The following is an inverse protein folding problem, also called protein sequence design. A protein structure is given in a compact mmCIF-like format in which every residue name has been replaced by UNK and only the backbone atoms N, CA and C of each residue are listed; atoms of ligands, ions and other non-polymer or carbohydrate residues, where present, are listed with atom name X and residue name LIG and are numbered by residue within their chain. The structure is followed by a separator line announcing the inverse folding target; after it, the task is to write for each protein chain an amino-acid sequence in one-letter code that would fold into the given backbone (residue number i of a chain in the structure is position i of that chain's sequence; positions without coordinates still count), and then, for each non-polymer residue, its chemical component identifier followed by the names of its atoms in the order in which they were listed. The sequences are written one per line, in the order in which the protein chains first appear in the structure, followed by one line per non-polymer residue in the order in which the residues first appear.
data_IF_124346794619
#
_entry.id   IF_124346794619
#
_cell.length_a   1.000
_cell.length_b   1.000
_cell.length_c   1.000
_cell.angle_alpha   90.00
_cell.angle_beta   90.00
_cell.angle_gamma   90.00
#
_symmetry.space_group_name_H-M   'P 1'
#
loop_
_entity.id
_entity.type
_entity.pdbx_description
1 polymer ?
#
# COMPACT_ATOMS: atom_id res chain seq x y z
N UNK A 1 -30.85 22.23 -21.84
CA UNK A 1 -31.14 21.51 -20.61
C UNK A 1 -31.73 20.11 -20.24
N UNK A 2 -31.13 19.09 -20.60
CA UNK A 2 -31.85 17.92 -20.44
C UNK A 2 -31.20 17.27 -19.11
N UNK A 3 -31.83 17.22 -18.34
CA UNK A 3 -31.91 16.34 -17.43
C UNK A 3 -31.24 14.53 -17.48
N UNK A 4 -30.10 14.55 -17.99
CA UNK A 4 -29.34 13.33 -17.67
C UNK A 4 -29.52 12.45 -16.52
N UNK A 5 -31.05 11.77 -16.47
CA UNK A 5 -30.96 10.40 -15.80
C UNK A 5 -29.83 10.20 -15.34
N UNK A 6 -28.93 10.41 -14.21
CA UNK A 6 -27.49 9.54 -14.21
C UNK A 6 -28.10 8.19 -13.33
N UNK A 7 -28.01 7.20 -14.08
CA UNK A 7 -28.98 5.94 -13.89
C UNK A 7 -27.60 5.49 -12.78
N UNK A 8 -27.80 5.25 -11.19
CA UNK A 8 -27.17 4.86 -10.15
C UNK A 8 -26.81 3.66 -10.48
N UNK A 9 -25.51 3.31 -11.29
CA UNK A 9 -25.40 1.91 -11.57
C UNK A 9 -23.90 1.42 -10.53
N UNK A 10 -25.05 1.42 -9.42
CA UNK A 10 -24.38 0.96 -8.20
C UNK A 10 -23.00 -0.32 -8.72
N UNK A 11 -21.84 0.07 -7.74
CA UNK A 11 -20.75 -0.69 -7.98
C UNK A 11 -21.26 -1.68 -7.39
N UNK A 12 -21.70 -3.14 -8.13
CA UNK A 12 -21.41 -3.96 -7.34
C UNK A 12 -20.77 -4.93 -6.49
N UNK A 13 -19.53 -4.32 -6.48
CA UNK A 13 -18.14 -5.34 -5.58
C UNK A 13 -18.38 -4.53 -4.80
N UNK A 14 -19.07 -4.05 -4.00
CA UNK A 14 -18.40 -3.49 -2.52
C UNK A 14 -18.45 -4.14 -1.50
N UNK A 15 -19.74 -4.98 -1.34
CA UNK A 15 -19.57 -5.87 -0.19
C UNK A 15 -18.91 -6.75 -0.53
N UNK A 16 -18.22 -7.17 -2.00
CA UNK A 16 -16.75 -8.51 -1.94
C UNK A 16 -16.11 -7.90 -1.49
N UNK A 17 -15.61 -6.57 -1.37
CA UNK A 17 -14.45 -6.24 -1.14
C UNK A 17 -14.32 -6.48 0.74
N UNK A 18 -15.98 -5.70 1.46
CA UNK A 18 -15.42 -5.94 2.52
C UNK A 18 -16.05 -7.68 3.43
N UNK A 19 -16.24 -8.56 2.86
CA UNK A 19 -16.27 -9.68 2.58
C UNK A 19 -14.78 -10.10 3.26
N UNK A 20 -14.37 -10.39 2.14
CA UNK A 20 -12.62 -10.16 1.94
C UNK A 20 -11.85 -10.17 2.80
N UNK A 21 -11.91 -8.62 3.03
CA UNK A 21 -11.14 -7.80 4.05
C UNK A 21 -11.64 -8.67 5.73
N UNK A 22 -12.95 -8.97 5.66
CA UNK A 22 -13.06 -9.57 7.18
C UNK A 22 -12.89 -11.18 7.06
N UNK A 23 -12.82 -12.08 5.69
CA UNK A 23 -12.69 -13.03 5.96
C UNK A 23 -11.20 -13.50 6.37
N UNK A 24 -10.28 -12.42 5.32
CA UNK A 24 -8.84 -12.37 5.18
C UNK A 24 -8.62 -11.99 6.65
N UNK A 25 -9.11 -10.95 7.76
CA UNK A 25 -8.58 -10.42 8.71
C UNK A 25 -9.31 -11.80 9.98
N UNK A 26 -10.14 -12.22 9.74
CA UNK A 26 -10.60 -13.74 11.03
C UNK A 26 -10.10 -15.01 10.45
N UNK A 27 -9.58 -14.69 9.10
CA UNK A 27 -7.84 -15.79 8.50
C UNK A 27 -6.38 -15.87 8.92
N UNK A 28 -6.54 -14.50 9.29
CA UNK A 28 -4.62 -14.02 9.85
C UNK A 28 -4.61 -13.89 11.39
N UNK A 29 -6.05 -13.94 11.94
CA UNK A 29 -5.70 -13.98 13.70
C UNK A 29 -5.56 -15.57 13.78
N UNK A 30 -7.31 -16.50 13.09
CA UNK A 30 -6.66 -18.12 13.48
C UNK A 30 -5.52 -18.44 12.87
N UNK A 31 -4.77 -18.03 11.77
CA UNK A 31 -3.44 -18.58 11.53
C UNK A 31 -2.19 -18.29 12.58
N UNK A 32 -2.53 -16.85 13.20
CA UNK A 32 -1.34 -16.52 14.44
C UNK A 32 -2.08 -17.12 15.48
N UNK A 33 -2.64 -17.20 15.97
CA UNK A 33 -3.15 -18.27 17.35
C UNK A 33 -2.57 -19.87 16.64
N UNK A 34 -3.05 -20.66 16.19
CA UNK A 34 -1.83 -21.43 15.74
C UNK A 34 -0.95 -21.65 15.42
N UNK A 35 -0.32 -20.67 15.06
CA UNK A 35 1.40 -20.60 15.07
C UNK A 35 1.74 -20.47 16.36
N UNK A 36 1.26 -19.32 17.25
CA UNK A 36 1.40 -19.11 18.61
C UNK A 36 1.64 -20.69 19.54
N UNK A 37 0.25 -21.05 19.43
CA UNK A 37 0.06 -22.11 20.48
C UNK A 37 0.96 -23.58 19.60
N UNK A 38 1.68 -24.00 18.51
CA UNK A 38 2.59 -24.65 17.86
C UNK A 38 3.89 -24.51 18.29
N UNK A 39 4.32 -23.25 18.74
CA UNK A 39 6.02 -22.99 18.93
C UNK A 39 5.88 -21.82 19.83
N UNK A 40 5.29 -22.07 21.12
CA UNK A 40 5.79 -21.72 22.39
C UNK A 40 6.98 -22.02 22.68
N UNK A 41 7.92 -21.10 22.77
CA UNK A 41 9.19 -21.32 23.56
C UNK A 41 9.07 -21.57 25.13
N UNK A 42 10.21 -22.45 25.67
CA UNK A 42 10.26 -23.08 26.86
C UNK A 42 10.01 -21.42 28.20
N UNK A 43 10.05 -20.51 27.44
CA UNK A 43 10.41 -18.95 28.44
C UNK A 43 9.17 -18.10 27.92
N UNK A 44 8.10 -18.68 26.80
CA UNK A 44 7.03 -17.89 26.76
C UNK A 44 5.91 -18.76 26.62
N UNK A 45 4.83 -18.31 27.38
CA UNK A 45 3.30 -18.81 27.03
C UNK A 45 2.86 -18.74 25.79
N UNK A 46 2.43 -19.56 25.46
CA UNK A 46 1.55 -19.64 23.60
C UNK A 46 0.23 -17.88 23.69
N UNK A 47 -0.50 -18.20 24.79
CA UNK A 47 -0.96 -16.86 25.18
C UNK A 47 0.22 -15.61 25.30
N UNK A 48 0.92 -15.50 26.07
CA UNK A 48 1.56 -14.38 25.62
C UNK A 48 2.05 -13.84 23.98
N UNK A 49 3.02 -15.01 23.37
CA UNK A 49 3.26 -14.33 21.92
C UNK A 49 1.90 -14.49 21.17
N UNK A 50 0.77 -15.23 21.03
CA UNK A 50 -0.37 -14.46 20.25
C UNK A 50 -0.93 -13.09 20.81
N UNK A 51 -0.51 -12.70 22.26
CA UNK A 51 -1.23 -11.39 22.40
C UNK A 51 -0.31 -10.26 21.78
N UNK A 52 1.27 -10.68 21.76
CA UNK A 52 2.25 -9.98 21.06
C UNK A 52 1.88 -10.09 19.55
N UNK A 53 1.88 -10.90 18.95
CA UNK A 53 1.24 -10.72 17.54
C UNK A 53 0.34 -10.09 16.84
N UNK A 54 -1.05 -10.27 18.27
CA UNK A 54 -2.20 -9.60 18.17
C UNK A 54 -1.28 -8.10 17.69
N UNK A 55 -1.30 -7.79 18.87
CA UNK A 55 -0.45 -6.33 19.23
C UNK A 55 -0.15 -5.59 17.56
N UNK A 56 0.07 -6.45 16.79
CA UNK A 56 1.25 -6.02 15.49
C UNK A 56 -0.25 -5.57 14.68
N UNK A 57 -0.95 -6.95 14.52
CA UNK A 57 -2.05 -7.66 13.41
C UNK A 57 -3.57 -6.63 13.85
N UNK A 58 -4.12 -5.99 15.08
CA UNK A 58 -5.07 -5.62 15.14
C UNK A 58 -4.87 -4.25 14.27
N UNK A 59 -3.49 -3.47 14.53
CA UNK A 59 -3.64 -2.27 14.00
C UNK A 59 -3.65 -2.29 12.46
N UNK A 60 -2.82 -3.81 11.78
CA UNK A 60 -2.63 -3.83 10.47
C UNK A 60 -4.61 -4.22 9.80
N UNK A 61 -4.87 -4.78 10.38
CA UNK A 61 -6.42 -5.15 10.46
C UNK A 61 -7.37 -3.84 10.03
N UNK A 62 -7.08 -2.65 11.08
CA UNK A 62 -7.54 -1.39 11.05
C UNK A 62 -7.25 -0.59 10.10
N UNK A 63 -6.08 -0.90 9.54
CA UNK A 63 -5.36 0.04 7.87
C UNK A 63 -6.10 -0.69 7.27
N UNK A 64 -6.30 -2.34 6.73
CA UNK A 64 -6.99 -2.37 5.67
C UNK A 64 -8.60 -2.00 5.65
N UNK A 65 -9.81 -2.07 7.06
CA UNK A 65 -10.54 -1.78 6.94
C UNK A 65 -11.03 -0.33 6.44
N UNK A 66 -9.97 0.56 7.10
CA UNK A 66 -10.16 1.96 6.44
C UNK A 66 -9.34 2.11 5.02
N UNK A 67 -8.41 1.57 4.61
CA UNK A 67 -8.24 1.44 2.97
C UNK A 67 -9.17 1.17 2.10
N UNK A 68 -9.76 -0.46 2.52
CA UNK A 68 -11.10 -0.37 2.04
C UNK A 68 -12.28 0.46 1.99
N UNK A 69 -12.60 1.34 2.82
CA UNK A 69 -13.70 2.58 3.28
C UNK A 69 -12.92 3.71 2.01
N UNK A 70 -11.88 3.90 2.34
CA UNK A 70 -11.07 4.32 1.50
C UNK A 70 -11.95 4.52 -0.27
N UNK A 71 -10.94 3.50 -0.59
CA UNK A 71 -11.14 2.91 -2.12
C UNK A 71 -12.61 2.83 -2.63
N UNK A 72 -13.37 2.17 -1.55
CA UNK A 72 -14.60 2.16 -2.00
C UNK A 72 -15.73 3.63 -1.96
N UNK A 73 -15.48 4.85 -1.16
CA UNK A 73 -15.86 6.00 -1.41
C UNK A 73 -15.43 6.52 -2.62
N UNK A 74 -13.91 6.57 -2.77
CA UNK A 74 -13.42 7.25 -3.91
C UNK A 74 -13.81 6.77 -4.80
N UNK A 75 -14.06 5.27 -5.00
CA UNK A 75 -14.49 4.72 -6.46
C UNK A 75 -16.48 4.81 -6.72
N UNK A 76 -17.07 4.89 -5.50
CA UNK A 76 -18.16 6.09 -5.94
C UNK A 76 -18.35 6.74 -6.52
N UNK A 77 -17.62 8.10 -5.55
CA UNK A 77 -17.38 9.33 -6.25
C UNK A 77 -16.68 9.47 -7.99
N UNK A 78 -15.76 8.80 -7.77
CA UNK A 78 -15.48 8.75 -9.60
C UNK A 78 -16.46 8.04 -10.24
N UNK A 79 -17.50 6.96 -10.13
CA UNK A 79 -18.25 6.36 -11.07
C UNK A 79 -19.63 7.83 -10.94
N UNK A 80 -19.94 8.48 -10.03
CA UNK A 80 -20.74 9.39 -9.79
C UNK A 80 -20.77 10.42 -10.99
N UNK A 81 -19.12 10.87 -11.27
CA UNK A 81 -18.89 11.86 -12.35
C UNK A 81 -18.14 11.31 -13.41
N UNK A 82 -18.48 9.64 -13.86
CA UNK A 82 -18.04 9.45 -15.13
C UNK A 82 -18.27 9.52 -16.08
N UNK A 83 -19.25 10.48 -16.61
CA UNK A 83 -19.62 11.38 -17.98
C UNK A 83 -18.61 12.64 -17.84
N UNK A 84 -17.44 13.05 -17.05
CA UNK A 84 -16.94 13.96 -16.71
C UNK A 84 -15.42 13.56 -17.57
N UNK A 85 -14.58 14.50 -18.06
CA UNK A 85 -13.17 14.14 -18.09
C UNK A 85 -12.33 13.29 -17.24
N UNK A 86 -12.95 14.55 -15.64
CA UNK A 86 -12.21 13.74 -14.59
C UNK A 86 -12.47 12.71 -14.22
N UNK A 87 -13.91 12.01 -14.27
CA UNK A 87 -14.43 10.77 -13.51
C UNK A 87 -13.61 9.39 -14.47
N UNK A 88 -13.05 9.56 -15.36
CA UNK A 88 -12.84 8.51 -16.37
C UNK A 88 -11.14 8.25 -15.77
N UNK A 89 -10.53 9.00 -15.21
CA UNK A 89 -9.00 9.60 -15.33
C UNK A 89 -8.76 9.05 -13.08
N UNK A 90 -10.39 9.76 -12.73
CA UNK A 90 -10.54 9.14 -10.92
C UNK A 90 -10.88 7.96 -10.75
N UNK A 91 -11.64 7.39 -11.86
CA UNK A 91 -12.23 5.95 -11.62
C UNK A 91 -10.79 5.37 -12.03
N UNK A 92 -9.69 5.34 -12.75
CA UNK A 92 -8.79 4.32 -12.81
C UNK A 92 -7.60 4.81 -11.29
N UNK A 93 -7.45 5.66 -10.81
CA UNK A 93 -7.18 5.66 -9.44
C UNK A 93 -8.06 5.06 -8.45
N UNK A 94 -9.39 4.59 -8.52
CA UNK A 94 -9.91 4.42 -7.98
C UNK A 94 -9.74 3.00 -7.83
N UNK A 95 -9.24 2.51 -8.94
CA UNK A 95 -9.15 0.83 -9.19
C UNK A 95 -7.75 0.70 -8.78
N UNK A 96 -6.70 1.78 -8.80
CA UNK A 96 -5.47 1.45 -8.24
C UNK A 96 -5.35 1.65 -6.88
N UNK A 97 -6.46 2.05 -5.70
CA UNK A 97 -6.70 1.84 -4.72
C UNK A 97 -7.11 0.81 -4.18
N UNK A 98 -8.47 0.22 -4.82
CA UNK A 98 -9.07 -0.99 -4.41
C UNK A 98 -7.55 -2.65 -4.46
N UNK A 99 -7.02 -2.13 -5.42
CA UNK A 99 -5.46 -3.04 -5.93
C UNK A 99 -4.69 -2.94 -4.52
N UNK A 100 -4.24 -1.59 -4.42
CA UNK A 100 -3.67 -1.51 -3.05
C UNK A 100 -4.19 -2.01 -2.09
N UNK A 101 -5.70 -2.24 -1.63
CA UNK A 101 -6.37 -3.00 -0.43
C UNK A 101 -5.69 -4.42 -0.55
N UNK A 102 -6.20 -4.89 -2.27
CA UNK A 102 -5.53 -6.25 -2.07
C UNK A 102 -3.98 -6.39 -1.42
N UNK A 103 -3.18 -5.60 -2.21
CA UNK A 103 -1.80 -5.92 -1.84
C UNK A 103 -1.62 -5.93 -0.21
N UNK A 104 -2.14 -5.05 0.59
CA UNK A 104 -2.16 -4.60 1.92
C UNK A 104 -2.45 -6.03 2.62
N UNK A 105 -3.58 -6.62 2.45
CA UNK A 105 -3.88 -8.20 3.03
C UNK A 105 -3.14 -9.11 2.55
N UNK A 106 -2.54 -9.31 1.54
CA UNK A 106 -1.71 -10.06 0.75
C UNK A 106 -0.37 -9.96 1.64
N UNK A 107 -0.06 -8.59 2.14
CA UNK A 107 1.61 -8.19 2.92
C UNK A 107 1.27 -9.12 3.89
N UNK A 108 0.16 -8.85 4.65
CA UNK A 108 -0.12 -9.19 6.00
C UNK A 108 0.00 -10.50 6.31
N UNK A 109 0.06 -12.05 5.32
CA UNK A 109 0.11 -13.10 4.92
C UNK A 109 1.23 -13.84 4.88
N UNK A 110 2.40 -12.55 4.69
CA UNK A 110 3.51 -13.37 4.19
C UNK A 110 4.34 -13.96 4.89
N UNK A 111 4.82 -13.83 5.89
CA UNK A 111 5.32 -14.01 7.15
C UNK A 111 4.82 -15.66 7.95
N UNK A 112 3.55 -15.41 8.22
CA UNK A 112 2.35 -16.16 8.64
C UNK A 112 2.18 -17.78 7.58
N UNK A 113 2.12 -17.47 7.25
CA UNK A 113 1.98 -18.32 5.54
C UNK A 113 3.28 -19.20 5.57
N UNK A 114 4.42 -18.58 5.54
CA UNK A 114 5.88 -18.81 5.43
C UNK A 114 6.13 -20.04 6.53
N UNK A 115 5.56 -19.53 7.62
CA UNK A 115 5.33 -20.33 9.02
C UNK A 115 5.37 -21.68 8.93
N UNK A 116 3.31 -21.73 8.36
CA UNK A 116 2.86 -22.61 8.32
C UNK A 116 3.36 -24.04 7.56
N UNK A 117 4.15 -23.60 6.76
CA UNK A 117 4.81 -24.41 5.67
C UNK A 117 6.18 -24.77 5.69
N UNK A 118 6.46 -24.18 7.16
CA UNK A 118 8.27 -24.53 7.58
C UNK A 118 8.54 -26.02 7.17
N UNK A 119 8.22 -26.62 7.16
CA UNK A 119 8.53 -28.52 6.83
C UNK A 119 7.77 -28.85 5.60
N UNK A 120 7.55 -28.29 4.56
CA UNK A 120 6.95 -28.57 3.57
C UNK A 120 7.97 -28.37 2.14
N UNK A 121 7.86 -29.19 1.33
CA UNK A 121 8.69 -29.56 0.30
C UNK A 121 8.56 -28.74 -1.07
N UNK A 122 7.38 -27.69 -0.45
CA UNK A 122 7.22 -26.13 -1.36
C UNK A 122 7.69 -25.08 -0.79
N UNK A 123 8.57 -25.45 0.28
CA UNK A 123 8.50 -23.73 0.84
C UNK A 123 9.11 -22.81 0.05
N UNK A 124 9.76 -23.40 -0.94
CA UNK A 124 10.64 -22.07 -1.88
C UNK A 124 10.15 -21.72 -2.66
N UNK A 125 9.27 -22.49 -3.18
CA UNK A 125 8.00 -21.52 -4.37
C UNK A 125 7.54 -20.92 -3.59
N UNK A 126 6.74 -21.25 -2.28
CA UNK A 126 5.96 -20.42 -1.33
C UNK A 126 6.98 -19.09 -0.90
N UNK A 127 7.65 -19.41 -0.61
CA UNK A 127 8.48 -17.69 -0.31
C UNK A 127 9.13 -16.91 -1.46
N UNK A 128 9.44 -17.75 -2.74
CA UNK A 128 8.99 -16.49 -3.95
C UNK A 128 7.54 -15.91 -4.33
N UNK A 129 6.49 -16.90 -4.25
CA UNK A 129 4.98 -15.94 -4.08
C UNK A 129 4.51 -15.29 -3.51
N UNK A 130 5.06 -15.53 -1.96
CA UNK A 130 4.89 -14.43 -0.94
C UNK A 130 5.59 -13.38 -1.10
N UNK A 131 6.93 -13.22 -1.88
CA UNK A 131 7.91 -12.21 -2.27
C UNK A 131 7.24 -11.13 -3.69
N UNK A 132 6.84 -12.22 -4.39
CA UNK A 132 6.47 -11.75 -5.76
C UNK A 132 5.37 -11.33 -5.93
N UNK A 133 4.45 -11.89 -5.35
CA UNK A 133 2.60 -12.18 -5.69
C UNK A 133 2.33 -10.06 -4.82
N UNK A 134 2.54 -9.74 -3.81
CA UNK A 134 2.48 -8.64 -3.15
C UNK A 134 3.06 -7.62 -4.11
N UNK A 135 4.43 -7.28 -4.39
CA UNK A 135 4.80 -6.80 -5.20
C UNK A 135 4.08 -6.18 -7.10
N UNK A 136 3.64 -7.25 -7.56
CA UNK A 136 3.50 -7.60 -8.91
C UNK A 136 1.97 -6.74 -8.66
N UNK A 137 1.35 -6.60 -7.38
CA UNK A 137 -0.09 -6.00 -7.34
C UNK A 137 0.20 -5.04 -6.76
N UNK A 138 0.88 -4.02 -5.91
CA UNK A 138 1.48 -3.25 -5.77
C UNK A 138 2.02 -2.13 -7.01
N UNK A 139 3.08 -2.65 -7.91
CA UNK A 139 3.61 -2.23 -9.22
C UNK A 139 2.62 -2.05 -10.13
N UNK A 140 0.91 -2.91 -10.24
CA UNK A 140 0.21 -2.82 -10.93
C UNK A 140 -1.11 -1.82 -10.42
N UNK A 141 -0.75 -1.48 -9.09
CA UNK A 141 -1.50 -0.66 -8.24
C UNK A 141 -0.74 0.78 -9.11
N UNK A 142 0.55 1.43 -8.36
CA UNK A 142 1.08 1.99 -8.97
C UNK A 142 0.93 2.65 -10.22
N UNK A 143 0.51 1.67 -11.41
CA UNK A 143 0.87 1.97 -12.52
C UNK A 143 -0.93 2.67 -13.05
N UNK A 144 -1.64 1.92 -12.10
CA UNK A 144 -3.14 2.70 -12.38
C UNK A 144 -3.66 4.09 -11.53
N UNK A 145 -2.71 4.33 -10.94
CA UNK A 145 -2.57 5.54 -9.65
C UNK A 145 -1.62 6.66 -10.88
N UNK A 146 -0.34 6.03 -11.11
CA UNK A 146 0.26 6.65 -12.34
C UNK A 146 -0.63 7.65 -13.27
N UNK A 147 -1.29 6.43 -14.58
CA UNK A 147 -2.09 6.58 -15.68
C UNK A 147 -3.12 7.25 -15.28
N UNK A 148 -3.89 7.27 -13.83
CA UNK A 148 -4.82 8.19 -13.30
C UNK A 148 -4.50 9.57 -13.32
N UNK A 149 -3.77 9.87 -12.01
CA UNK A 149 -3.01 11.47 -11.64
C UNK A 149 -2.34 11.88 -13.44
N UNK A 150 -1.83 11.17 -14.17
CA UNK A 150 -1.19 11.72 -15.16
C UNK A 150 -2.43 12.43 -16.47
N UNK A 151 -3.50 11.51 -16.45
CA UNK A 151 -4.35 11.90 -17.39
C UNK A 151 -5.56 13.58 -16.80
N UNK A 152 -5.30 13.34 -15.23
CA UNK A 152 -5.98 14.72 -14.63
C UNK A 152 -5.16 16.03 -14.75
N UNK A 153 -3.72 15.88 -14.53
CA UNK A 153 -2.91 16.72 -14.69
C UNK A 153 -2.76 17.54 -16.13
N UNK A 154 -3.36 16.80 -17.35
CA UNK A 154 -3.60 16.66 -18.61
C UNK A 154 -4.74 17.79 -18.96
N UNK A 155 -5.57 17.76 -17.76
CA UNK A 155 -6.66 18.72 -17.72
C UNK A 155 -6.87 19.92 -17.24
N UNK A 156 -5.02 20.03 -16.94
CA UNK A 156 -4.71 21.21 -16.20
C UNK A 156 -3.88 22.39 -17.67
N UNK A 157 -4.20 23.68 -17.65
CA UNK A 157 -3.76 24.50 -18.49
C UNK A 157 -2.08 24.47 -18.35
N UNK A 158 -1.16 23.71 -17.40
CA UNK A 158 -0.14 23.92 -17.27
C UNK A 158 0.98 22.86 -17.00
N UNK A 159 1.73 22.47 -17.40
CA UNK A 159 2.98 21.43 -17.11
C UNK A 159 3.86 21.84 -16.01
N UNK A 160 3.51 21.01 -14.86
CA UNK A 160 4.28 21.01 -13.50
C UNK A 160 5.43 20.55 -13.51
N UNK A 161 5.91 19.76 -14.36
CA UNK A 161 7.54 19.27 -14.84
C UNK A 161 8.30 20.53 -15.84
N UNK A 162 8.63 21.35 -15.05
CA UNK A 162 9.77 22.16 -15.46
C UNK A 162 11.22 21.05 -15.21
N UNK A 163 12.23 21.33 -16.56
CA UNK A 163 13.48 20.55 -15.95
C UNK A 163 13.91 20.44 -14.70
N UNK A 164 13.97 21.62 -13.88
CA UNK A 164 14.45 22.30 -12.83
C UNK A 164 13.41 21.36 -11.94
N UNK A 165 12.27 21.19 -11.46
CA UNK A 165 11.49 20.44 -10.73
C UNK A 165 11.40 19.32 -10.59
N UNK A 166 11.89 18.70 -11.91
CA UNK A 166 12.25 16.93 -12.55
C UNK A 166 13.73 17.14 -12.10
N UNK A 167 14.27 17.18 -11.62
CA UNK A 167 15.76 17.53 -11.58
C UNK A 167 15.96 17.53 -9.49
N UNK A 168 15.39 18.28 -9.01
CA UNK A 168 14.82 18.55 -7.72
C UNK A 168 14.17 17.01 -7.14
N UNK A 169 12.80 16.46 -7.93
CA UNK A 169 12.71 15.13 -7.25
C UNK A 169 13.34 13.72 -7.42
N UNK A 170 14.32 14.21 -8.78
CA UNK A 170 15.01 12.80 -9.41
C UNK A 170 15.92 12.98 -8.61
N UNK A 171 16.96 13.50 -7.93
CA UNK A 171 17.90 13.60 -7.51
C UNK A 171 17.88 12.68 -5.70
N UNK A 172 17.13 13.03 -4.93
CA UNK A 172 17.18 12.13 -3.98
C UNK A 172 16.64 10.60 -3.72
N UNK A 173 15.25 10.94 -4.84
CA UNK A 173 14.96 9.63 -5.25
C UNK A 173 16.34 8.55 -6.05
N UNK A 174 17.09 9.45 -6.83
CA UNK A 174 18.00 8.21 -7.13
C UNK A 174 19.12 7.83 -6.15
N UNK A 175 19.21 8.87 -4.99
CA UNK A 175 20.07 8.62 -3.95
C UNK A 175 19.85 7.27 -3.39
N UNK A 176 18.18 7.49 -2.84
CA UNK A 176 17.40 6.18 -2.25
C UNK A 176 17.59 4.76 -3.02
N UNK A 177 17.59 4.98 -4.32
CA UNK A 177 17.39 3.79 -5.08
C UNK A 177 18.41 3.17 -5.19
N UNK A 178 19.73 3.82 -5.19
CA UNK A 178 21.00 3.43 -5.04
C UNK A 178 21.59 2.35 -3.67
N UNK A 179 21.18 3.61 -3.01
CA UNK A 179 21.24 2.77 -1.50
C UNK A 179 20.09 1.65 -1.22
N UNK A 180 19.30 1.75 -1.36
CA UNK A 180 18.25 0.84 -1.24
C UNK A 180 18.79 -1.14 -2.06
N UNK A 181 19.42 -0.31 -3.39
CA UNK A 181 19.95 -1.65 -4.09
C UNK A 181 21.26 -2.23 -3.71
N UNK A 182 22.32 -1.14 -2.95
CA UNK A 182 22.98 -1.73 -2.01
C UNK A 182 22.84 -2.47 -1.11
N UNK A 183 22.20 -1.90 -0.04
CA UNK A 183 21.50 -2.66 1.00
C UNK A 183 21.48 -3.58 0.88
N UNK A 184 19.86 -3.93 -0.29
CA UNK A 184 19.90 -5.08 -0.26
C UNK A 184 20.61 -6.11 -1.09
N UNK A 185 21.66 -5.63 -1.83
CA UNK A 185 22.41 -6.85 -2.39
C UNK A 185 23.40 -7.29 -1.08
N UNK A 186 23.88 -6.62 0.17
CA UNK A 186 24.36 -6.96 0.76
C UNK A 186 23.48 -7.79 1.83
N UNK A 187 22.48 -7.76 1.90
CA UNK A 187 21.79 -7.95 3.25
C UNK A 187 20.81 -9.17 2.56
N UNK A 188 19.99 -9.37 1.31
CA UNK A 188 19.57 -10.09 1.19
C UNK A 188 20.10 -11.74 1.17
N UNK A 189 21.27 -12.01 0.57
CA UNK A 189 21.69 -13.39 1.77
C UNK A 189 22.10 -14.19 2.72
N UNK A 190 21.40 -12.74 3.76
CA UNK A 190 21.76 -13.38 5.37
C UNK A 190 20.55 -13.15 5.72
N UNK A 191 19.35 -12.95 5.48
CA UNK A 191 17.94 -12.71 5.46
C UNK A 191 17.14 -13.76 5.76
N UNK A 192 17.28 -14.19 7.20
CA UNK A 192 16.37 -15.31 7.22
C UNK A 192 15.14 -14.96 8.10
N UNK A 193 13.85 -15.95 8.30
CA UNK A 193 13.25 -16.01 8.85
C UNK A 193 13.59 -16.17 10.75
N UNK A 194 12.49 -16.48 11.42
CA UNK A 194 12.57 -16.70 12.74
C UNK A 194 13.01 -17.92 12.67
N UNK A 195 12.44 -19.04 11.70
CA UNK A 195 12.84 -20.58 11.35
C UNK A 195 13.67 -20.56 11.12
N UNK A 196 14.80 -19.57 10.52
CA UNK A 196 15.45 -20.36 9.76
C UNK A 196 15.63 -20.22 7.94
N UNK A 197 14.31 -19.75 7.46
CA UNK A 197 14.11 -20.00 6.51
C UNK A 197 14.37 -19.04 5.59
N UNK A 198 15.35 -19.03 4.35
CA UNK A 198 15.69 -17.90 3.51
C UNK A 198 14.80 -17.16 3.15
N UNK A 199 15.12 -15.75 3.71
CA UNK A 199 13.78 -14.70 3.14
C UNK A 199 13.14 -14.89 1.59
N UNK A 200 14.79 -15.21 0.76
CA UNK A 200 14.62 -15.01 -0.68
C UNK A 200 15.27 -16.68 -1.49
N UNK A 201 14.90 -16.74 -2.03
CA UNK A 201 14.92 -18.14 -2.51
C UNK A 201 15.53 -18.50 -4.14
N UNK A 202 15.50 -17.04 -4.87
CA UNK A 202 16.16 -17.09 -6.19
C UNK A 202 17.12 -16.53 -6.25
N UNK A 203 18.47 -16.28 -7.37
CA UNK A 203 19.29 -15.53 -7.62
C UNK A 203 19.42 -14.31 -7.37
N UNK A 204 20.91 -13.93 -6.67
CA UNK A 204 20.82 -12.44 -6.74
C UNK A 204 20.71 -11.56 -7.60
N UNK A 205 21.30 -12.25 -8.67
CA UNK A 205 20.95 -11.78 -10.43
C UNK A 205 19.39 -11.60 -10.49
N UNK A 206 18.78 -12.46 -10.02
CA UNK A 206 17.11 -12.89 -10.99
C UNK A 206 16.37 -11.66 -9.98
N UNK A 207 17.00 -11.85 -8.68
CA UNK A 207 16.34 -10.80 -7.45
C UNK A 207 16.43 -9.05 -7.86
N UNK A 208 17.72 -8.56 -8.41
CA UNK A 208 17.83 -7.17 -9.10
C UNK A 208 16.47 -7.36 -9.87
N UNK A 209 16.22 -8.06 -11.25
CA UNK A 209 15.10 -7.68 -11.91
C UNK A 209 13.71 -8.01 -11.46
N UNK A 210 13.75 -8.83 -11.11
CA UNK A 210 12.50 -9.51 -10.60
C UNK A 210 11.97 -8.91 -8.97
N UNK A 211 12.73 -8.21 -7.83
CA UNK A 211 12.48 -7.71 -6.84
C UNK A 211 12.59 -6.18 -7.30
N UNK A 212 14.35 -5.81 -6.86
CA UNK A 212 14.51 -4.93 -6.67
C UNK A 212 14.03 -3.12 -7.77
N UNK A 213 14.40 -3.84 -9.37
CA UNK A 213 13.45 -2.85 -10.00
C UNK A 213 12.30 -2.72 -10.16
N UNK A 214 11.18 -3.53 -9.92
CA UNK A 214 10.16 -3.07 -9.60
C UNK A 214 9.31 -2.79 -8.56
N UNK A 215 10.20 -2.65 -7.18
CA UNK A 215 10.45 -1.72 -5.68
C UNK A 215 10.53 -0.75 -6.58
N UNK A 216 12.12 -0.15 -7.16
CA UNK A 216 12.47 0.77 -7.50
C UNK A 216 11.39 1.77 -7.95
N UNK A 217 10.69 1.16 -9.27
CA UNK A 217 9.64 1.59 -10.07
C UNK A 217 8.10 1.76 -9.60
N UNK A 218 7.90 1.16 -8.40
CA UNK A 218 6.71 1.49 -7.99
C UNK A 218 6.90 2.90 -7.19
N UNK A 219 8.16 2.74 -6.16
CA UNK A 219 8.14 4.48 -5.52
C UNK A 219 8.55 5.27 -6.60
N UNK A 220 8.98 5.73 -8.24
CA UNK A 220 9.12 6.48 -8.77
C UNK A 220 7.69 6.35 -9.61
N UNK A 221 6.33 6.11 -9.71
CA UNK A 221 5.38 6.00 -10.05
C UNK A 221 4.75 6.59 -8.79
N UNK A 222 4.76 5.99 -7.52
CA UNK A 222 4.19 6.61 -6.39
C UNK A 222 4.52 7.92 -6.20
N UNK A 223 5.66 8.57 -6.14
CA UNK A 223 6.14 9.52 -6.57
C UNK A 223 5.63 10.62 -7.17
N UNK A 224 5.46 10.12 -8.55
CA UNK A 224 5.26 11.24 -9.81
C UNK A 224 3.90 11.31 -9.21
N UNK A 225 2.64 10.22 -8.98
CA UNK A 225 1.51 10.36 -8.58
C UNK A 225 1.20 11.72 -7.52
N UNK A 226 2.07 11.40 -6.47
CA UNK A 226 1.55 12.42 -5.43
C UNK A 226 1.55 13.98 -5.93
N UNK A 227 2.85 13.62 -6.87
CA UNK A 227 2.92 14.63 -7.49
C UNK A 227 1.99 15.53 -8.50
N UNK A 228 2.01 15.12 -9.18
CA UNK A 228 0.25 15.02 -9.84
C UNK A 228 -0.91 15.32 -9.40
N UNK A 229 -1.53 14.77 -8.43
CA UNK A 229 -2.70 15.01 -7.59
C UNK A 229 -2.33 16.39 -6.88
N UNK A 230 -1.03 16.09 -6.16
CA UNK A 230 -1.01 17.41 -5.55
C UNK A 230 -1.24 18.58 -6.82
N UNK A 231 -0.83 18.94 -7.67
CA UNK A 231 -0.78 19.85 -9.00
C UNK A 231 -2.03 20.03 -9.36
N UNK A 232 -2.96 19.06 -9.79
CA UNK A 232 -4.26 18.78 -9.94
C UNK A 232 -5.09 19.17 -9.02
N UNK A 233 -4.50 18.88 -7.53
CA UNK A 233 -5.72 19.26 -6.31
C UNK A 233 -5.41 20.88 -6.47
N UNK A 234 -4.29 21.74 -7.01
CA UNK A 234 -3.88 23.19 -6.64
C UNK A 234 -4.51 23.59 -7.45
N UNK A 235 -4.46 23.22 -8.72
CA UNK A 235 -5.26 24.13 -9.79
C UNK A 235 -6.97 23.72 -9.85
N UNK A 236 -8.09 23.02 -9.22
CA UNK A 236 -9.02 22.89 -9.27
C UNK A 236 -10.48 23.86 -9.16
N UNK A 237 -10.68 24.25 -9.87
CA UNK A 237 -11.94 25.30 -9.23
C UNK A 237 -13.07 24.78 -8.05
N UNK A 238 -12.83 25.88 -7.59
CA UNK A 238 -14.22 25.62 -6.11
C UNK A 238 -13.22 25.36 -5.04
N UNK A 239 -13.11 26.33 -4.01
CA UNK A 239 -11.93 26.03 -2.46
C UNK A 239 -12.24 24.86 -1.89
N UNK A 240 -13.42 24.01 -1.61
CA UNK A 240 -14.23 23.30 -1.40
C UNK A 240 -13.32 21.20 -2.21
N UNK A 241 -13.61 21.61 -3.49
CA UNK A 241 -12.75 20.44 -4.32
C UNK A 241 -11.30 20.45 -3.82
N UNK A 242 -10.66 21.54 -3.86
CA UNK A 242 -9.42 21.77 -3.86
C UNK A 242 -8.75 21.52 -2.64
N UNK A 243 -10.05 21.97 -0.89
CA UNK A 243 -9.20 21.19 0.00
C UNK A 243 -9.27 20.01 0.33
N UNK A 244 -10.83 18.90 -0.24
CA UNK A 244 -11.57 17.70 -0.09
C UNK A 244 -9.97 17.00 -1.34
N UNK A 245 -9.22 17.24 -2.02
CA UNK A 245 -8.48 16.83 -2.86
C UNK A 245 -7.05 16.98 -2.37
N UNK A 246 -6.65 17.79 -1.85
CA UNK A 246 -5.72 18.33 -0.56
C UNK A 246 -5.68 17.09 0.53
N UNK A 247 -6.11 17.06 1.37
CA UNK A 247 -6.64 15.58 1.94
C UNK A 247 -6.55 14.56 1.58
N UNK A 248 -7.03 14.33 0.58
CA UNK A 248 -6.31 12.57 -0.30
C UNK A 248 -5.36 12.85 -1.04
N UNK A 249 -4.40 13.64 -1.66
CA UNK A 249 -2.96 14.11 -1.53
C UNK A 249 -2.64 13.79 -0.14
N UNK A 250 -2.30 14.12 0.38
CA UNK A 250 -2.04 14.35 1.89
C UNK A 250 -1.80 12.60 2.39
N UNK A 251 -2.92 11.84 2.64
CA UNK A 251 -3.28 11.06 2.29
C UNK A 251 -2.03 9.83 1.75
N UNK A 252 -2.35 10.26 0.40
CA UNK A 252 -1.62 9.59 -0.51
C UNK A 252 -0.01 9.58 -0.49
N UNK A 253 0.65 10.82 -0.01
CA UNK A 253 2.02 11.16 0.58
C UNK A 253 1.80 10.14 1.30
N UNK A 254 1.79 10.02 2.55
CA UNK A 254 1.85 9.53 3.99
C UNK A 254 1.57 7.80 3.70
N UNK A 255 0.64 7.36 2.78
CA UNK A 255 0.76 5.91 2.29
C UNK A 255 2.47 5.24 1.73
N UNK A 256 2.14 5.90 1.00
CA UNK A 256 4.05 5.56 -0.27
C UNK A 256 4.70 6.60 0.79
N UNK A 257 5.37 6.97 1.56
CA UNK A 257 5.82 7.50 2.79
C UNK A 257 6.02 5.31 3.61
N UNK A 258 4.98 5.39 3.99
CA UNK A 258 4.88 4.11 5.03
C UNK A 258 5.33 3.22 4.15
N UNK A 259 4.73 2.55 2.69
CA UNK A 259 5.31 1.78 1.86
C UNK A 259 7.15 1.47 1.43
N UNK A 260 7.36 2.62 1.95
CA UNK A 260 8.93 3.08 1.08
C UNK A 260 9.91 2.52 2.49
N UNK A 261 9.50 3.04 4.26
CA UNK A 261 9.80 2.58 5.11
C UNK A 261 9.74 1.38 5.48
N UNK A 262 8.01 0.91 5.15
CA UNK A 262 7.94 -0.66 5.85
C UNK A 262 8.96 -1.37 4.68
N UNK A 263 9.24 -1.33 3.61
CA UNK A 263 10.00 -2.09 2.74
C UNK A 263 11.72 -2.24 2.90
N UNK A 264 12.32 -0.49 3.79
CA UNK A 264 13.62 -0.18 4.32
C UNK A 264 13.56 -1.43 5.46
N UNK A 265 12.19 -1.02 6.00
CA UNK A 265 12.78 -2.28 7.65
C UNK A 265 12.60 -3.95 7.25
N UNK A 266 11.84 -3.97 6.54
CA UNK A 266 12.09 -5.18 5.78
C UNK A 266 13.51 -6.33 5.05
N UNK A 267 14.40 -5.03 4.60
CA UNK A 267 15.60 -5.72 4.46
C UNK A 267 16.50 -4.98 5.18
N UNK A 268 16.32 -3.94 6.33
CA UNK A 268 17.50 -4.17 7.19
C UNK A 268 17.78 -5.00 8.48
N UNK A 269 18.38 -5.23 8.91
CA UNK A 269 19.22 -5.84 10.18
C UNK A 269 18.84 -4.73 11.47
N UNK A 270 17.76 -4.56 11.39
CA UNK A 270 17.86 -3.88 12.78
C UNK A 270 18.06 -4.43 14.09
N UNK A 271 18.62 -4.72 14.36
CA UNK A 271 19.12 -6.09 15.79
C UNK A 271 20.27 -5.05 16.86
N UNK A 272 19.81 -4.00 17.06
CA UNK A 272 20.65 -3.12 18.35
C UNK A 272 20.52 -3.84 19.43
N UNK A 273 21.66 -3.80 20.17
CA UNK A 273 21.74 -4.93 21.05
C UNK A 273 20.93 -5.03 22.22
N UNK A 274 20.47 -3.91 22.86
CA UNK A 274 19.63 -3.65 23.61
C UNK A 274 18.41 -2.77 23.70
N UNK A 275 17.89 -2.22 22.71
CA UNK A 275 16.82 -1.28 22.69
C UNK A 275 16.05 -1.90 20.90
N UNK A 276 14.58 -2.07 21.39
CA UNK A 276 14.34 -2.69 20.22
C UNK A 276 13.70 -1.57 19.11
N UNK A 277 14.50 -0.91 18.83
CA UNK A 277 14.27 -0.13 17.69
C UNK A 277 13.24 -0.47 16.73
N UNK A 278 13.31 -1.45 16.57
CA UNK A 278 12.85 -2.41 14.83
C UNK A 278 11.22 -1.84 15.46
N UNK A 279 10.86 -2.95 16.69
CA UNK A 279 9.28 -2.85 17.27
C UNK A 279 9.06 -1.17 16.96
N UNK A 280 9.54 -0.35 17.64
CA UNK A 280 9.29 1.17 17.33
C UNK A 280 9.38 1.37 15.90
N UNK A 281 10.27 1.27 14.88
CA UNK A 281 9.62 1.35 13.84
C UNK A 281 8.49 0.81 13.10
N UNK A 282 8.59 -0.39 12.90
CA UNK A 282 7.10 -0.92 12.90
C UNK A 282 5.91 -0.31 13.11
N UNK A 283 5.82 0.18 14.61
CA UNK A 283 4.88 0.65 14.69
C UNK A 283 4.64 2.55 14.22
N UNK A 284 5.46 3.21 14.19
CA UNK A 284 5.60 4.21 13.64
C UNK A 284 4.92 3.66 12.20
N UNK A 285 5.76 2.87 11.43
CA UNK A 285 5.08 2.91 9.76
C UNK A 285 3.57 2.33 9.93
N UNK A 286 3.10 1.78 10.53
CA UNK A 286 1.66 1.17 11.01
C UNK A 286 1.29 2.67 11.43
N UNK A 287 1.22 3.44 12.24
CA UNK A 287 0.42 4.99 12.53
C UNK A 287 0.89 5.58 11.36
N UNK A 288 1.58 5.17 10.56
CA UNK A 288 1.83 6.52 9.54
C UNK A 288 0.58 5.96 8.23
N UNK A 289 0.72 4.87 7.83
CA UNK A 289 -0.52 3.75 7.02
C UNK A 289 -1.85 4.36 7.54
N UNK A 290 -1.97 4.19 8.47
CA UNK A 290 -3.36 4.39 9.78
C UNK A 290 -3.27 6.24 9.05
N UNK A 291 -3.27 7.17 9.69
CA UNK A 291 -3.17 8.40 9.11
C UNK A 291 -3.17 8.49 7.63
N UNK A 292 -2.46 8.23 7.25
CA UNK A 292 -2.17 7.90 5.26
C UNK A 292 -3.80 7.69 5.19
N UNK A 293 -4.37 6.38 4.93
CA UNK A 293 -5.72 6.16 5.12
C UNK A 293 -6.88 6.44 5.36
N UNK A 294 -6.29 7.40 6.76
CA UNK A 294 -7.73 7.96 7.39
C UNK A 294 -8.41 9.47 6.65
N UNK A 295 -6.64 10.16 6.01
CA UNK A 295 -6.73 11.02 5.60
C UNK A 295 -7.82 11.01 3.99
N UNK A 296 -6.94 9.53 3.12
CA UNK A 296 -7.65 9.38 2.15
C UNK A 296 -9.23 9.15 2.31
N UNK A 297 -9.18 8.40 3.21
CA UNK A 297 -11.31 8.26 3.69
C UNK A 297 -12.09 9.05 4.10
N UNK A 298 -10.88 10.53 4.45
CA UNK A 298 -12.03 11.68 4.72
C UNK A 298 -11.81 12.63 3.84
N UNK A 299 -10.62 12.53 2.82
CA UNK A 299 -10.89 13.19 1.86
C UNK A 299 -12.13 12.43 0.85
N UNK A 300 -12.36 11.13 0.83
CA UNK A 300 -13.01 10.80 -0.48
C UNK A 300 -14.26 10.66 0.06
N UNK A 301 -14.50 10.21 1.03
CA UNK A 301 -16.36 10.46 1.38
C UNK A 301 -16.88 11.69 1.44
N UNK A 302 -16.21 12.64 1.61
CA UNK A 302 -16.19 14.00 1.66
C UNK A 302 -16.63 14.80 -0.18
N UNK A 303 -16.00 14.02 -0.49
CA UNK A 303 -16.16 14.18 -2.04
C UNK A 303 -17.58 13.05 -2.44
N UNK A 304 -17.39 12.01 -1.89
CA UNK A 304 -18.90 11.58 -2.60
C UNK A 304 -19.76 11.96 -1.80
N UNK A 305 -20.18 12.05 -1.10
CA UNK A 305 -21.23 12.96 -0.23
C UNK A 305 -21.70 14.40 -0.95
N UNK A 306 -20.89 15.53 -1.76
CA UNK A 306 -20.99 16.61 -2.22
C UNK A 306 -21.93 16.01 -3.62
N UNK A 307 -21.44 14.92 -4.15
CA UNK A 307 -22.30 14.03 -4.92
C UNK A 307 -23.20 13.82 -5.20
N UNK A 308 -23.39 13.11 -3.97
CA UNK A 308 -24.98 12.64 -3.51
C UNK A 308 -25.81 13.70 -3.86
N UNK A 309 -25.58 14.77 -3.19
CA UNK A 309 -26.21 16.14 -3.02
C UNK A 309 -26.77 16.80 -3.97
N UNK A 310 -25.79 16.53 -5.35
CA UNK A 310 -26.20 17.00 -6.98
C UNK A 310 -27.52 16.46 -7.58
#
# INVERSE_FOLDING_TARGET
MATAVIANKKWHLDHLLYAFVVAAAIALIGINYALAYARHTANTTPINQFLLNLSFIVPEVIIWFIAARAAKHFKKYAIGIKNSLDGKSLNQIANGLLLLVIYLVLLGFGGPLESLFVNAFFIRPLVALVNHLPLLLVLGASILLYSGSKKLVTLTDSSWLSKRNLLVLLLPYTVCMVLFSVMFYKQAPYLLTPEGIPRYTLSHSLLIFTYVIPHITVWLLGLITVVNLGWYASRVEGSIYRSLFGDACKGMILIFISIFFAQLLLISPLVVDNFNIGIILIYAVLILGLIGFGLLYKGASKLQKIEELR
#
